data_IF_029220912306
#
_entry.id   IF_029220912306
#
_cell.length_a   1.000
_cell.length_b   1.000
_cell.length_c   1.000
_cell.angle_alpha   90.00
_cell.angle_beta   90.00
_cell.angle_gamma   90.00
#
_symmetry.space_group_name_H-M   'P 1'
#
loop_
_entity.id
_entity.type
_entity.pdbx_description
1 polymer ?
#
# COMPACT_ATOMS: atom_id res chain seq x y z
N UNK A 1 -22.41 -4.16 22.11
CA UNK A 1 -21.66 -2.87 21.67
C UNK A 1 -21.17 -3.31 20.32
N UNK A 2 -22.15 -3.00 19.43
CA UNK A 2 -21.68 -2.51 17.90
C UNK A 2 -20.48 -1.57 17.89
N UNK A 3 -19.47 -2.15 17.43
CA UNK A 3 -18.33 -1.82 16.94
C UNK A 3 -18.47 -1.04 15.74
N UNK A 4 -18.81 -0.03 15.86
CA UNK A 4 -18.90 1.36 14.47
C UNK A 4 -17.68 1.24 13.54
N UNK A 5 -16.90 0.06 13.55
CA UNK A 5 -15.52 0.29 12.64
C UNK A 5 -15.69 -1.17 11.96
N UNK A 6 -16.82 -1.60 11.65
CA UNK A 6 -16.59 -2.94 11.19
C UNK A 6 -16.37 -2.86 9.41
N UNK A 7 -15.23 -3.10 8.78
CA UNK A 7 -15.06 -3.34 7.53
C UNK A 7 -16.11 -3.46 6.74
N UNK A 8 -16.98 -2.85 6.03
CA UNK A 8 -17.67 -3.69 4.91
C UNK A 8 -17.01 -4.90 4.40
N UNK A 9 -18.12 -6.16 4.35
CA UNK A 9 -17.43 -7.13 3.67
C UNK A 9 -16.93 -7.00 2.34
N UNK A 10 -17.48 -6.91 1.51
CA UNK A 10 -17.50 -6.03 0.11
C UNK A 10 -15.35 -5.50 0.68
N UNK A 11 -15.23 -4.41 1.13
CA UNK A 11 -14.05 -3.80 0.99
C UNK A 11 -13.14 -5.17 1.48
N UNK A 12 -13.17 -5.70 2.43
CA UNK A 12 -12.49 -6.60 3.22
C UNK A 12 -12.33 -7.56 2.17
N UNK A 13 -13.35 -8.12 1.72
CA UNK A 13 -12.67 -9.46 0.36
C UNK A 13 -11.69 -8.34 -0.84
N UNK A 14 -12.39 -7.56 -0.97
CA UNK A 14 -11.31 -6.40 -2.46
C UNK A 14 -9.96 -6.73 -2.05
N UNK A 15 -9.61 -5.68 -0.78
CA UNK A 15 -8.69 -5.32 -0.09
C UNK A 15 -7.89 -6.54 -0.08
N UNK A 16 -8.33 -7.35 0.84
CA UNK A 16 -7.85 -8.57 1.01
C UNK A 16 -7.04 -9.35 -0.21
N UNK A 17 -7.48 -9.71 -1.13
CA UNK A 17 -7.68 -10.40 -1.86
C UNK A 17 -6.33 -9.71 -3.20
N UNK A 18 -7.00 -8.20 -3.19
CA UNK A 18 -5.72 -7.40 -3.89
C UNK A 18 -4.55 -7.71 -3.01
N UNK A 19 -4.08 -7.95 -1.91
CA UNK A 19 -2.78 -7.65 -0.73
C UNK A 19 -2.33 -9.02 -1.07
N UNK A 20 -3.20 -10.11 -1.20
CA UNK A 20 -2.40 -11.36 -1.18
C UNK A 20 -2.17 -11.70 -2.77
N UNK A 21 -2.96 -11.07 -3.82
CA UNK A 21 -2.44 -11.03 -5.07
C UNK A 21 -1.58 -10.92 -5.76
N UNK A 22 -1.16 -9.14 -4.91
CA UNK A 22 -0.05 -8.70 -5.05
C UNK A 22 1.68 -9.30 -4.49
N UNK A 23 0.96 -9.78 -3.60
CA UNK A 23 2.03 -10.36 -2.65
C UNK A 23 2.58 -11.38 -3.25
N UNK A 24 1.77 -12.20 -3.84
CA UNK A 24 2.19 -13.80 -4.35
C UNK A 24 2.97 -13.22 -6.06
N UNK A 25 2.14 -12.11 -6.84
CA UNK A 25 2.34 -11.98 -7.68
C UNK A 25 4.25 -11.04 -7.77
N UNK A 26 4.41 -10.45 -6.44
CA UNK A 26 5.82 -9.71 -6.42
C UNK A 26 6.74 -11.15 -5.99
N UNK A 27 5.78 -12.17 -5.11
CA UNK A 27 7.12 -13.54 -4.81
C UNK A 27 7.34 -14.41 -6.48
N UNK A 28 6.70 -14.56 -7.09
CA UNK A 28 6.91 -15.10 -8.15
C UNK A 28 7.45 -13.88 -9.21
N UNK A 29 7.46 -12.89 -9.50
CA UNK A 29 8.60 -11.84 -10.51
C UNK A 29 9.95 -12.44 -9.72
N UNK A 30 9.89 -12.54 -8.15
CA UNK A 30 11.37 -12.24 -7.51
C UNK A 30 11.94 -13.79 -7.89
N UNK A 31 10.96 -15.15 -8.27
CA UNK A 31 11.65 -16.26 -8.59
C UNK A 31 11.53 -16.66 -10.26
N UNK A 32 10.98 -15.92 -10.79
CA UNK A 32 10.73 -16.60 -12.43
C UNK A 32 11.25 -15.41 -13.35
N UNK A 33 11.69 -14.32 -12.80
CA UNK A 33 11.99 -12.96 -13.52
C UNK A 33 13.68 -12.86 -13.23
N UNK A 34 13.77 -12.58 -11.84
CA UNK A 34 15.34 -12.32 -11.87
C UNK A 34 16.17 -13.50 -11.66
N UNK A 35 16.71 -14.04 -12.72
CA UNK A 35 17.94 -15.33 -12.40
C UNK A 35 18.84 -14.80 -12.21
N UNK A 36 19.76 -13.55 -11.64
CA UNK A 36 20.50 -12.98 -10.94
C UNK A 36 20.18 -13.03 -9.26
N UNK A 37 20.20 -13.40 -8.67
CA UNK A 37 19.98 -13.42 -7.38
C UNK A 37 20.71 -12.43 -6.85
N UNK A 38 20.09 -11.53 -6.18
CA UNK A 38 20.91 -10.39 -5.68
C UNK A 38 20.53 -10.13 -4.09
N UNK A 39 20.65 -10.33 -2.89
CA UNK A 39 20.15 -10.70 -1.76
C UNK A 39 20.06 -9.44 -1.17
N UNK A 40 20.76 -8.36 -1.38
CA UNK A 40 20.66 -6.92 -0.93
C UNK A 40 19.09 -6.01 -1.25
N UNK A 41 18.37 -6.79 -2.56
CA UNK A 41 17.39 -6.39 -3.33
C UNK A 41 16.36 -7.31 -3.37
N UNK A 42 16.48 -8.93 -3.23
CA UNK A 42 16.05 -9.93 -2.91
C UNK A 42 15.53 -9.78 -1.67
N UNK A 43 16.00 -9.97 -0.56
CA UNK A 43 15.54 -9.82 0.87
C UNK A 43 14.22 -8.75 1.37
N UNK A 44 14.55 -7.39 0.67
CA UNK A 44 13.41 -6.51 1.08
C UNK A 44 12.19 -6.56 -0.07
N UNK A 45 12.17 -6.64 -0.72
CA UNK A 45 11.12 -7.46 -1.95
C UNK A 45 10.18 -9.02 -1.01
N UNK A 46 11.38 -10.05 -0.82
CA UNK A 46 10.88 -11.38 -0.08
C UNK A 46 10.11 -10.50 1.54
N UNK A 47 10.72 -9.66 1.68
CA UNK A 47 10.28 -9.46 2.93
C UNK A 47 8.43 -8.66 2.71
N UNK A 48 8.71 -7.63 1.65
CA UNK A 48 7.58 -7.22 1.36
C UNK A 48 5.84 -7.45 0.68
N UNK A 49 6.70 -8.25 -0.40
CA UNK A 49 5.62 -9.98 -0.59
C UNK A 49 4.97 -10.54 0.90
N UNK A 50 5.65 -10.95 1.38
CA UNK A 50 5.41 -11.42 2.53
C UNK A 50 4.44 -10.97 3.28
N UNK A 51 4.74 -9.90 3.44
CA UNK A 51 3.63 -8.77 4.31
C UNK A 51 2.60 -8.77 3.69
N UNK A 52 2.29 -8.51 2.42
CA UNK A 52 1.21 -8.14 1.32
C UNK A 52 0.26 -9.62 1.68
N UNK A 53 0.91 -10.66 1.66
CA UNK A 53 0.16 -11.86 2.01
C UNK A 53 -0.04 -11.93 3.36
N UNK A 54 0.64 -11.81 4.29
CA UNK A 54 0.28 -12.21 5.71
C UNK A 54 -0.78 -10.88 6.22
N UNK A 55 -1.09 -9.81 5.74
CA UNK A 55 -1.74 -9.07 6.00
C UNK A 55 -2.91 -9.05 5.23
N UNK A 56 -2.76 -9.03 3.68
CA UNK A 56 -4.27 -10.02 2.84
C UNK A 56 -5.27 -11.00 3.53
N UNK A 57 -3.92 -11.98 4.18
CA UNK A 57 -4.68 -13.06 4.86
C UNK A 57 -5.38 -12.62 6.41
N UNK A 58 -4.64 -11.97 6.68
CA UNK A 58 -5.03 -11.47 8.02
C UNK A 58 -6.88 -10.78 7.48
N UNK A 59 -6.58 -9.75 7.01
CA UNK A 59 -7.89 -8.75 7.20
C UNK A 59 -8.47 -10.15 6.51
N UNK A 60 -8.49 -11.10 5.30
CA UNK A 60 -9.59 -12.12 4.98
C UNK A 60 -10.33 -13.06 6.10
N UNK A 61 -9.38 -13.21 7.17
CA UNK A 61 -9.91 -14.70 8.01
C UNK A 61 -10.11 -13.42 9.34
N UNK A 62 -10.80 -12.16 8.82
CA UNK A 62 -11.29 -11.36 9.84
C UNK A 62 -10.81 -11.20 11.20
N UNK A 63 -9.42 -11.38 11.42
CA UNK A 63 -8.55 -11.26 12.57
C UNK A 63 -8.71 -9.56 12.89
N UNK A 64 -8.86 -9.92 13.98
CA UNK A 64 -9.09 -8.98 15.37
C UNK A 64 -7.77 -7.19 14.54
N UNK A 65 -6.68 -7.87 14.24
CA UNK A 65 -5.39 -6.53 13.96
C UNK A 65 -5.29 -6.53 12.55
N UNK A 66 -6.02 -7.66 11.60
CA UNK A 66 -5.90 -7.26 10.46
C UNK A 66 -5.89 -6.45 9.57
N UNK A 67 -7.00 -5.23 10.01
CA UNK A 67 -6.89 -3.77 9.44
C UNK A 67 -5.66 -3.05 9.82
N UNK A 68 -5.06 -3.21 10.95
CA UNK A 68 -4.05 -2.88 11.50
C UNK A 68 -2.56 -2.67 10.60
N UNK A 69 -2.62 -4.35 10.17
CA UNK A 69 -1.33 -4.77 9.59
C UNK A 69 -1.74 -4.85 8.12
N UNK A 70 -2.83 -4.49 7.63
CA UNK A 70 -2.94 -4.11 6.27
C UNK A 70 -2.37 -2.73 6.41
N UNK A 71 -3.08 -1.41 7.04
CA UNK A 71 -2.84 -0.10 6.95
C UNK A 71 -0.75 -0.28 7.08
N UNK A 72 -0.28 -0.88 7.70
CA UNK A 72 1.16 -0.66 8.09
C UNK A 72 2.07 -1.56 7.00
N UNK A 73 1.37 -2.81 6.46
CA UNK A 73 1.80 -3.01 4.91
C UNK A 73 1.29 -2.35 3.80
N UNK A 74 0.71 -1.88 3.63
CA UNK A 74 0.25 -0.12 2.75
C UNK A 74 0.89 0.55 2.75
N UNK A 75 1.25 1.22 3.81
CA UNK A 75 2.24 2.40 4.06
C UNK A 75 3.49 2.19 3.37
N UNK A 76 4.02 0.67 3.84
CA UNK A 76 5.50 0.74 3.77
C UNK A 76 5.42 -0.04 2.82
N UNK A 77 4.84 -0.43 1.84
CA UNK A 77 4.68 -0.77 0.01
C UNK A 77 4.67 0.42 -0.78
N UNK A 78 3.88 1.41 -0.03
CA UNK A 78 3.82 3.03 -0.63
C UNK A 78 4.67 3.78 -0.46
N UNK A 79 5.68 3.72 0.70
CA UNK A 79 7.27 4.05 1.00
C UNK A 79 8.14 3.72 -0.05
N UNK A 80 8.35 2.51 -0.16
CA UNK A 80 8.82 1.20 -1.17
C UNK A 80 8.51 2.28 -2.32
N UNK A 81 7.45 2.06 -2.64
CA UNK A 81 7.07 1.93 -4.04
C UNK A 81 7.38 3.88 -4.57
N UNK A 82 7.53 4.67 -3.67
CA UNK A 82 7.73 6.21 -4.05
C UNK A 82 9.18 6.02 -4.21
N UNK A 83 9.79 5.81 -3.43
CA UNK A 83 11.45 5.56 -3.46
C UNK A 83 11.60 5.25 -5.09
N UNK A 84 11.14 4.36 -4.86
CA UNK A 84 11.49 2.95 -6.30
C UNK A 84 11.59 4.07 -7.79
N UNK A 85 9.79 4.59 -7.40
CA UNK A 85 9.57 5.20 -8.72
C UNK A 85 10.43 6.37 -8.74
N UNK A 86 11.30 7.23 -7.48
CA UNK A 86 11.53 8.44 -7.63
C UNK A 86 13.36 8.33 -8.85
N UNK A 87 13.33 6.98 -7.94
CA UNK A 87 14.85 6.33 -8.56
C UNK A 87 14.90 5.94 -9.98
N UNK A 88 13.44 5.62 -10.44
CA UNK A 88 13.28 5.43 -11.82
C UNK A 88 13.35 6.37 -13.07
N UNK A 89 12.43 7.45 -12.06
CA UNK A 89 12.41 8.72 -12.99
C UNK A 89 13.83 9.57 -13.10
N UNK A 90 14.50 9.62 -11.56
CA UNK A 90 15.85 10.32 -11.89
C UNK A 90 17.07 9.68 -12.82
N UNK A 91 16.71 7.86 -12.88
CA UNK A 91 17.24 7.41 -13.51
C UNK A 91 17.34 7.64 -14.78
N UNK A 92 16.07 7.90 -15.36
CA UNK A 92 15.24 7.89 -16.95
C UNK A 92 16.06 9.52 -17.17
N UNK A 93 15.90 10.65 -16.58
CA UNK A 93 15.92 11.70 -16.73
C UNK A 93 18.15 12.09 -16.77
N UNK A 94 18.74 11.47 -16.01
CA UNK A 94 19.98 11.51 -15.96
C UNK A 94 20.54 11.02 -17.12
N UNK A 95 20.29 9.51 -17.44
CA UNK A 95 20.17 8.90 -18.91
C UNK A 95 20.07 9.78 -20.34
N UNK A 96 19.39 9.98 -20.07
CA UNK A 96 18.73 10.97 -21.35
C UNK A 96 19.38 12.22 -21.28
N UNK A 97 19.76 13.03 -20.14
CA UNK A 97 20.83 14.11 -19.95
C UNK A 97 22.47 13.82 -20.32
N UNK A 98 23.00 12.93 -19.52
CA UNK A 98 24.17 13.00 -19.99
C UNK A 98 24.82 12.22 -21.38
N UNK A 99 23.67 11.16 -21.51
CA UNK A 99 24.38 10.27 -23.00
C UNK A 99 23.53 10.59 -24.16
N UNK A 100 22.36 12.19 -23.74
CA UNK A 100 21.69 12.41 -24.69
C UNK A 100 20.54 11.63 -26.07
N UNK A 101 20.96 11.28 -27.27
CA UNK A 101 20.06 9.98 -28.36
C UNK A 101 20.80 9.16 -27.75
N UNK A 102 21.61 8.40 -27.41
CA UNK A 102 22.18 7.39 -27.15
C UNK A 102 21.49 6.69 -25.56
N UNK A 103 20.96 7.76 -24.55
CA UNK A 103 20.44 7.87 -23.80
C UNK A 103 18.74 7.49 -23.37
N UNK A 104 18.19 7.56 -24.92
CA UNK A 104 16.56 8.03 -25.28
C UNK A 104 15.99 6.90 -25.11
N UNK A 105 16.52 5.56 -25.68
CA UNK A 105 16.48 4.01 -25.30
C UNK A 105 15.87 3.70 -23.89
N UNK A 106 17.05 3.44 -23.40
CA UNK A 106 17.55 3.61 -21.54
C UNK A 106 16.14 4.41 -20.94
N UNK A 107 15.90 5.46 -21.44
CA UNK A 107 15.34 6.55 -20.61
C UNK A 107 13.68 6.08 -20.85
N UNK A 108 13.50 5.73 -21.97
CA UNK A 108 12.31 5.19 -22.52
C UNK A 108 11.80 4.09 -21.45
N UNK A 109 12.77 3.17 -21.83
CA UNK A 109 12.63 1.57 -20.69
C UNK A 109 12.12 1.98 -19.11
N UNK A 110 12.97 2.25 -18.60
CA UNK A 110 12.87 3.27 -16.95
C UNK A 110 11.58 3.64 -17.03
N UNK A 111 10.69 4.79 -17.81
CA UNK A 111 9.58 5.40 -17.93
C UNK A 111 8.79 4.54 -17.96
N UNK A 112 8.58 3.23 -18.58
CA UNK A 112 8.14 2.30 -18.92
C UNK A 112 7.63 1.31 -17.80
N UNK A 113 8.88 0.97 -16.92
CA UNK A 113 8.79 0.33 -15.96
C UNK A 113 8.72 1.47 -14.67
N UNK A 114 8.72 2.71 -14.26
CA UNK A 114 7.65 2.99 -13.85
C UNK A 114 6.09 3.08 -14.00
N UNK A 115 5.55 3.42 -14.87
CA UNK A 115 4.52 3.44 -15.60
C UNK A 115 3.68 2.46 -14.95
N UNK A 116 3.96 1.25 -15.38
CA UNK A 116 4.11 -0.73 -14.64
C UNK A 116 3.97 -0.10 -13.37
N UNK A 117 5.11 -0.24 -12.70
CA UNK A 117 4.65 -0.19 -11.24
C UNK A 117 3.83 0.41 -10.09
N UNK A 118 3.60 1.73 -10.88
CA UNK A 118 2.94 2.72 -10.53
C UNK A 118 1.76 2.11 -9.72
N UNK A 119 0.75 1.85 -11.10
CA UNK A 119 -0.71 1.41 -10.34
C UNK A 119 -0.84 0.37 -9.00
N UNK A 120 0.57 -0.28 -8.91
CA UNK A 120 0.41 -1.52 -7.84
C UNK A 120 1.23 -0.90 -6.65
N UNK A 121 2.23 -0.38 -6.68
CA UNK A 121 3.02 0.25 -5.73
C UNK A 121 2.80 1.56 -4.62
N UNK A 122 1.82 2.29 -5.39
CA UNK A 122 1.39 3.71 -5.00
C UNK A 122 0.47 3.99 -5.21
N UNK A 123 -0.30 3.48 -6.24
CA UNK A 123 -2.05 3.91 -6.22
C UNK A 123 -2.40 3.00 -5.27
N UNK A 124 -2.75 1.82 -5.42
CA UNK A 124 -3.13 0.10 -4.97
C UNK A 124 -3.42 0.68 -2.73
N UNK A 125 -1.31 0.71 -3.04
CA UNK A 125 -1.70 0.78 -1.20
C UNK A 125 -2.10 2.53 -0.88
N UNK A 126 -2.10 3.68 -1.83
CA UNK A 126 -2.94 4.88 -1.49
C UNK A 126 -4.18 4.81 -1.30
N UNK A 127 -4.83 3.66 -2.25
CA UNK A 127 -6.34 3.83 -1.93
C UNK A 127 -6.73 2.80 -0.84
N UNK A 128 -5.54 1.78 -0.46
CA UNK A 128 -5.97 0.81 0.70
C UNK A 128 -5.75 2.20 2.05
N UNK A 129 -4.71 2.61 2.04
CA UNK A 129 -4.55 3.66 3.37
C UNK A 129 -5.85 4.44 3.43
N UNK A 130 -6.24 4.75 1.97
CA UNK A 130 -7.44 6.11 2.25
C UNK A 130 -8.95 5.46 2.69
N UNK A 131 -8.85 4.39 2.17
CA UNK A 131 -10.14 3.04 2.31
C UNK A 131 -10.21 3.11 3.88
N UNK A 132 -9.06 2.51 4.23
CA UNK A 132 -8.69 2.38 6.12
C UNK A 132 -8.69 3.25 6.75
N UNK A 133 -8.68 4.41 6.42
CA UNK A 133 -8.90 5.73 7.32
C UNK A 133 -9.46 5.48 8.46
N UNK A 134 -9.38 5.87 9.74
CA UNK A 134 -10.30 5.60 11.32
C UNK A 134 -11.18 6.42 10.80
N UNK A 135 -12.07 6.27 11.02
CA UNK A 135 -12.95 7.46 11.63
C UNK A 135 -13.21 8.14 13.01
N UNK A 136 -13.21 9.20 12.82
CA UNK A 136 -13.05 10.02 13.90
C UNK A 136 -14.32 9.99 15.16
N UNK A 137 -13.85 9.71 16.43
CA UNK A 137 -15.16 9.42 16.97
C UNK A 137 -15.88 10.29 17.08
N UNK A 138 -17.56 10.15 16.90
CA UNK A 138 -18.45 11.03 16.70
C UNK A 138 -17.97 12.50 18.09
N UNK A 139 -18.06 13.42 17.77
CA UNK A 139 -18.16 14.14 18.72
C UNK A 139 -19.19 14.41 19.56
N UNK A 140 -18.74 13.71 20.67
CA UNK A 140 -19.56 13.43 22.16
C UNK A 140 -20.92 14.31 21.94
N UNK A 141 -22.20 13.47 21.74
CA UNK A 141 -23.54 14.79 21.86
C UNK A 141 -23.39 15.87 22.94
N UNK A 142 -23.14 16.99 22.66
CA UNK A 142 -23.33 17.98 23.32
C UNK A 142 -23.26 17.61 24.64
N UNK A 143 -22.78 17.64 25.55
CA UNK A 143 -23.25 17.67 27.14
C UNK A 143 -24.32 18.09 27.43
N UNK A 144 -25.54 17.24 27.42
CA UNK A 144 -26.79 17.97 27.73
C UNK A 144 -26.96 18.82 28.91
N UNK A 145 -27.07 20.15 27.93
CA UNK A 145 -27.28 21.19 29.10
C UNK A 145 -28.37 20.93 30.11
N UNK A 146 -27.47 20.79 31.35
CA UNK A 146 -28.51 20.45 32.72
C UNK A 146 -29.84 21.58 32.62
N UNK A 147 -30.84 20.82 32.56
CA UNK A 147 -32.17 21.79 32.16
C UNK A 147 -32.68 22.56 33.61
N UNK A 148 -32.79 23.92 33.68
CA UNK A 148 -33.10 25.02 34.02
C UNK A 148 -33.51 24.63 35.41
N UNK A 149 -32.77 24.38 36.51
CA UNK A 149 -33.41 24.16 37.84
C UNK A 149 -34.69 25.50 38.36
N UNK A 150 -35.56 24.43 38.18
CA UNK A 150 -37.32 24.82 38.21
C UNK A 150 -37.29 25.87 39.50
N UNK A 151 -37.43 26.98 39.49
CA UNK A 151 -37.21 27.92 40.73
C UNK A 151 -38.45 27.41 41.40
N UNK A 152 -38.21 27.41 42.75
CA UNK A 152 -39.31 27.13 44.04
C UNK A 152 -38.84 28.76 44.86
#
# INVERSE_FOLDING_TARGET
MDNGNEVSRTVRIGLGSGHVALGVGLGLVLWLALPARYLPVDVPVALIALLLVVSGGALLGSVRQGPLLMRVSSALTLVVGLALLTGLLWSAVYLKGVYGDLGRGASAFFKLIAFTILPYLVIYPGVALFVLRPTPPAPAAAAKEPAPEQAE
#
